data_IF_278356700532
#
_entry.id   IF_278356700532
#
_cell.length_a   1.000
_cell.length_b   1.000
_cell.length_c   1.000
_cell.angle_alpha   90.00
_cell.angle_beta   90.00
_cell.angle_gamma   90.00
#
_symmetry.space_group_name_H-M   'P 1'
#
loop_
_entity.id
_entity.type
_entity.pdbx_description
1 polymer ?
#
# COMPACT_ATOMS: atom_id res chain seq x y z
N UNK A 1 31.59 -25.87 -23.58
CA UNK A 1 30.55 -26.74 -22.54
C UNK A 1 31.12 -25.77 -21.27
N UNK A 2 32.69 -25.70 -20.59
CA UNK A 2 32.54 -24.94 -19.75
C UNK A 2 31.96 -23.58 -19.63
N UNK A 3 31.43 -22.49 -20.66
CA UNK A 3 30.59 -21.59 -20.73
C UNK A 3 29.51 -21.61 -20.31
N UNK A 4 28.87 -22.64 -20.85
CA UNK A 4 27.42 -23.10 -20.99
C UNK A 4 26.94 -24.05 -19.66
N UNK A 5 27.88 -24.46 -18.50
CA UNK A 5 27.93 -25.12 -17.44
C UNK A 5 28.00 -23.23 -16.42
N UNK A 6 28.30 -22.63 -16.84
CA UNK A 6 28.86 -21.61 -15.93
C UNK A 6 27.46 -20.61 -15.92
N UNK A 7 26.74 -20.42 -17.49
CA UNK A 7 25.38 -20.24 -17.45
C UNK A 7 24.22 -20.93 -16.37
N UNK A 8 24.25 -22.11 -16.18
CA UNK A 8 23.53 -22.99 -15.65
C UNK A 8 23.58 -22.43 -13.92
N UNK A 9 24.92 -22.47 -13.50
CA UNK A 9 24.69 -22.14 -12.43
C UNK A 9 24.74 -21.01 -11.78
N UNK A 10 24.70 -19.38 -12.76
CA UNK A 10 24.20 -18.53 -12.11
C UNK A 10 22.69 -18.53 -11.89
N UNK A 11 22.06 -19.08 -13.06
CA UNK A 11 20.47 -19.71 -13.06
C UNK A 11 19.69 -20.05 -11.70
N UNK A 12 20.64 -20.73 -11.50
CA UNK A 12 20.17 -21.52 -9.50
C UNK A 12 20.39 -20.66 -8.66
N UNK A 13 21.19 -19.57 -8.49
CA UNK A 13 21.56 -19.31 -7.51
C UNK A 13 20.77 -17.28 -7.22
N UNK A 14 19.92 -16.89 -8.56
CA UNK A 14 19.41 -15.92 -8.44
C UNK A 14 18.10 -16.06 -7.64
N UNK A 15 18.14 -15.65 -6.20
CA UNK A 15 17.33 -15.72 -5.10
C UNK A 15 15.63 -14.44 -6.42
N UNK A 16 14.57 -16.02 -6.39
CA UNK A 16 13.51 -15.71 -6.53
C UNK A 16 12.66 -14.68 -5.65
N UNK A 17 12.79 -13.25 -5.32
CA UNK A 17 11.69 -12.27 -4.75
C UNK A 17 10.69 -13.01 -5.39
N UNK A 18 9.81 -13.86 -4.61
CA UNK A 18 8.12 -13.55 -4.66
C UNK A 18 7.47 -12.41 -3.89
N UNK A 19 7.33 -11.82 -4.89
CA UNK A 19 6.30 -10.17 -4.43
C UNK A 19 4.96 -10.78 -3.66
N UNK A 20 4.36 -10.39 -3.12
CA UNK A 20 3.17 -10.74 -2.50
C UNK A 20 2.04 -9.97 -3.63
N UNK A 21 1.84 -10.70 -4.64
CA UNK A 21 0.69 -10.43 -5.69
C UNK A 21 -0.61 -9.83 -5.19
N UNK A 22 -1.16 -8.92 -5.40
CA UNK A 22 -2.06 -8.04 -5.15
C UNK A 22 -3.68 -9.05 -5.55
N UNK A 23 -4.42 -8.93 -4.28
CA UNK A 23 -6.08 -9.51 -4.27
C UNK A 23 -6.77 -8.70 -4.89
N UNK A 24 -7.20 -7.31 -4.81
CA UNK A 24 -7.84 -6.92 -5.55
C UNK A 24 -6.34 -6.00 -6.86
N UNK A 25 -6.73 -6.76 -7.70
CA UNK A 25 -5.89 -6.19 -8.94
C UNK A 25 -6.75 -4.84 -9.42
N UNK A 26 -7.93 -4.18 -9.43
CA UNK A 26 -8.52 -3.39 -9.96
C UNK A 26 -9.31 -2.05 -8.28
N UNK A 27 -9.51 -1.33 -8.98
CA UNK A 27 -10.09 -0.41 -8.16
C UNK A 27 -11.65 -1.21 -7.90
N UNK A 28 -11.83 -1.25 -6.82
CA UNK A 28 -12.94 -2.27 -5.90
C UNK A 28 -14.37 -0.99 -6.40
N UNK A 29 -15.20 -1.33 -6.73
CA UNK A 29 -16.46 -0.15 -7.30
C UNK A 29 -17.49 -0.36 -5.69
N UNK A 30 -17.13 0.16 -4.28
CA UNK A 30 -17.96 0.62 -3.27
C UNK A 30 -18.18 2.41 -2.92
N UNK A 31 -19.28 2.58 -3.20
CA UNK A 31 -19.86 3.74 -3.17
C UNK A 31 -19.95 4.00 -1.60
N UNK A 32 -19.52 3.34 -0.85
CA UNK A 32 -19.78 3.69 0.79
C UNK A 32 -17.99 3.88 0.95
N UNK A 33 -16.83 3.12 0.51
CA UNK A 33 -15.96 3.82 0.79
C UNK A 33 -15.14 4.82 0.43
N UNK A 34 -13.74 5.03 1.03
CA UNK A 34 -13.12 6.03 1.09
C UNK A 34 -11.71 5.91 0.42
N UNK A 35 -11.58 6.22 -1.16
CA UNK A 35 -10.26 6.08 -1.18
C UNK A 35 -9.31 7.09 -1.12
N UNK A 36 -7.83 6.56 -0.68
CA UNK A 36 -6.57 7.31 -0.61
C UNK A 36 -5.85 7.66 -1.59
N UNK A 37 -6.09 8.46 -2.01
CA UNK A 37 -6.27 8.85 -3.40
C UNK A 37 -5.38 11.17 -3.30
N UNK A 38 -4.58 10.85 -4.23
CA UNK A 38 -4.25 12.79 -4.53
C UNK A 38 -5.54 13.44 -4.84
N UNK A 39 -6.51 12.93 -5.53
CA UNK A 39 -7.64 13.17 -5.70
C UNK A 39 -8.26 13.83 -4.68
N UNK A 40 -8.76 13.02 -3.75
CA UNK A 40 -9.06 13.26 -2.30
C UNK A 40 -8.13 13.96 -1.17
N UNK A 41 -7.15 13.66 -1.37
CA UNK A 41 -5.99 14.29 -0.07
C UNK A 41 -4.55 14.68 -0.89
N UNK A 42 -4.58 15.64 -0.01
CA UNK A 42 -2.79 16.16 -0.17
C UNK A 42 -1.76 15.46 0.36
N UNK A 43 -1.71 14.41 -0.93
CA UNK A 43 -0.62 13.48 -0.74
C UNK A 43 0.52 12.82 -1.86
N UNK A 44 1.43 12.09 -1.81
CA UNK A 44 2.19 11.78 -2.75
C UNK A 44 2.57 10.19 -3.03
N UNK A 45 2.43 9.59 -3.60
CA UNK A 45 2.71 8.03 -3.28
C UNK A 45 3.97 7.45 -4.04
N UNK A 46 4.56 8.31 -3.72
CA UNK A 46 6.35 8.20 -4.35
C UNK A 46 7.13 7.67 -3.28
N UNK A 47 6.76 7.24 -2.15
CA UNK A 47 8.06 6.70 -0.85
C UNK A 47 8.86 7.71 -0.63
N UNK A 48 8.58 9.00 -0.52
CA UNK A 48 9.34 10.18 0.34
C UNK A 48 8.54 11.19 0.98
N UNK A 49 7.73 11.29 0.43
CA UNK A 49 6.48 12.42 0.83
C UNK A 49 6.24 11.43 2.16
N UNK A 50 5.69 12.13 3.52
CA UNK A 50 5.65 11.95 4.63
C UNK A 50 3.56 11.98 4.72
N UNK A 51 2.86 10.40 4.04
CA UNK A 51 1.76 10.89 4.46
C UNK A 51 0.81 10.58 5.53
N UNK A 52 1.53 10.13 6.89
CA UNK A 52 1.15 10.06 8.02
C UNK A 52 -0.28 10.74 8.93
N UNK A 53 -0.10 11.62 8.26
CA UNK A 53 -0.94 12.92 8.69
C UNK A 53 -2.35 12.20 7.92
N UNK A 54 -1.75 12.80 6.70
CA UNK A 54 -3.30 12.76 5.64
C UNK A 54 -3.70 11.15 5.93
N UNK A 55 -3.18 10.13 6.13
CA UNK A 55 -3.70 8.75 6.51
C UNK A 55 -4.27 9.03 7.90
N UNK A 56 -3.89 9.08 8.94
CA UNK A 56 -4.80 9.29 10.03
C UNK A 56 -5.90 9.83 9.57
N UNK A 57 -5.64 11.27 9.32
CA UNK A 57 -6.97 11.84 8.87
C UNK A 57 -8.10 11.19 8.49
N UNK A 58 -7.77 10.33 6.91
CA UNK A 58 -8.67 9.41 6.13
C UNK A 58 -9.10 8.76 7.12
N UNK A 59 -8.80 7.64 8.00
CA UNK A 59 -9.13 6.83 9.24
C UNK A 59 -9.43 7.31 9.76
N UNK A 60 -9.84 8.83 10.70
CA UNK A 60 -10.53 9.34 11.49
C UNK A 60 -12.14 9.75 10.90
N UNK A 61 -11.72 10.28 9.72
CA UNK A 61 -12.90 10.91 8.67
C UNK A 61 -14.03 9.73 8.93
N UNK A 62 -13.58 8.40 8.17
CA UNK A 62 -14.55 7.68 8.62
C UNK A 62 -15.00 7.29 9.42
N UNK A 63 -14.41 7.22 11.31
CA UNK A 63 -14.82 6.95 12.37
C UNK A 63 -15.79 8.16 12.76
N UNK A 64 -15.36 9.02 12.71
CA UNK A 64 -16.27 10.49 12.75
C UNK A 64 -17.63 10.69 11.72
N UNK A 65 -17.35 10.71 10.73
CA UNK A 65 -18.57 10.52 9.76
C UNK A 65 -19.88 9.45 9.81
N UNK A 66 -19.05 7.99 9.44
CA UNK A 66 -19.80 6.68 9.44
C UNK A 66 -19.50 5.69 10.74
N UNK A 67 -18.61 5.48 11.70
CA UNK A 67 -18.58 5.12 12.77
C UNK A 67 -18.07 3.73 12.27
N UNK A 68 -17.46 3.30 11.02
CA UNK A 68 -17.33 2.20 10.46
C UNK A 68 -16.97 2.04 8.52
N UNK A 69 -16.41 1.31 8.38
CA UNK A 69 -15.98 1.41 6.61
C UNK A 69 -14.71 1.34 6.43
N UNK A 70 -14.47 0.95 4.80
CA UNK A 70 -13.36 0.60 4.53
C UNK A 70 -12.47 2.05 3.66
N UNK A 71 -11.20 1.98 4.31
CA UNK A 71 -10.27 2.79 3.86
C UNK A 71 -9.64 2.13 2.25
N UNK A 72 -9.77 2.29 0.91
CA UNK A 72 -8.99 1.71 -0.32
C UNK A 72 -7.47 2.58 -0.79
N UNK A 73 -6.46 2.02 -0.29
CA UNK A 73 -5.45 2.22 -0.91
C UNK A 73 -4.83 1.82 -1.98
N UNK A 74 -4.78 2.64 -3.19
CA UNK A 74 -4.31 2.06 -4.42
C UNK A 74 -2.86 1.93 -4.54
N UNK A 75 -2.27 0.98 -5.56
CA UNK A 75 -1.36 1.04 -5.29
C UNK A 75 0.03 1.73 -5.42
N UNK A 76 1.13 2.21 -5.27
CA UNK A 76 2.00 2.95 -4.88
C UNK A 76 2.72 2.95 -3.62
N UNK A 77 3.59 3.94 -3.04
CA UNK A 77 4.66 4.17 -2.02
C UNK A 77 4.34 4.87 -1.33
N UNK A 78 3.97 4.47 0.21
CA UNK A 78 3.85 5.17 1.41
C UNK A 78 4.72 5.38 2.07
N UNK A 79 5.38 6.75 2.55
CA UNK A 79 5.95 6.95 3.51
C UNK A 79 5.38 7.42 4.55
N UNK A 80 5.32 6.74 5.98
CA UNK A 80 4.96 6.82 7.22
C UNK A 80 6.34 6.89 8.05
N UNK A 81 5.67 8.28 8.86
CA UNK A 81 7.19 8.42 10.35
C UNK A 81 6.11 8.25 11.37
N UNK A 82 5.10 8.30 11.38
CA UNK A 82 4.52 8.17 12.56
C UNK A 82 3.26 7.05 13.01
N UNK A 83 2.87 6.54 13.98
CA UNK A 83 1.94 5.41 14.29
C UNK A 83 0.78 5.76 13.59
N UNK A 84 0.53 4.45 12.85
CA UNK A 84 -1.55 4.52 12.40
C UNK A 84 -2.35 3.74 13.47
N UNK A 85 -2.92 4.73 13.99
CA UNK A 85 -4.26 4.10 14.86
C UNK A 85 -4.87 3.85 14.35
N UNK A 86 -5.51 2.46 13.92
CA UNK A 86 -6.71 1.98 13.58
C UNK A 86 -8.10 1.56 14.42
N UNK A 87 -8.91 2.35 14.35
CA UNK A 87 -10.19 2.07 15.31
C UNK A 87 -10.79 0.87 15.01
N UNK A 88 -11.83 0.03 16.18
CA UNK A 88 -12.83 -0.39 15.63
C UNK A 88 -13.86 -0.46 14.56
N UNK A 89 -14.47 -1.23 13.39
CA UNK A 89 -14.83 -1.38 12.30
C UNK A 89 -14.33 -0.53 10.91
N UNK A 90 -12.98 -0.05 11.19
CA UNK A 90 -12.64 0.34 10.29
C UNK A 90 -11.70 -0.72 9.46
N UNK A 91 -11.71 -1.04 8.16
CA UNK A 91 -10.84 -1.67 7.52
C UNK A 91 -9.72 -0.91 6.69
N UNK A 92 -8.47 -1.21 6.08
CA UNK A 92 -7.83 -0.73 5.19
C UNK A 92 -7.51 -1.94 4.13
N UNK A 93 -7.49 -1.55 3.23
CA UNK A 93 -7.51 -2.57 1.76
C UNK A 93 -6.77 -1.86 1.02
N UNK A 94 -5.87 -2.59 0.75
CA UNK A 94 -5.26 -1.85 -0.87
C UNK A 94 -5.38 -2.79 -2.28
N UNK A 95 -5.42 -2.03 -3.18
CA UNK A 95 -5.81 -2.65 -4.57
C UNK A 95 -4.68 -1.79 -5.92
N UNK A 96 -4.84 -2.49 -7.24
CA UNK A 96 -3.92 -2.07 -8.21
C UNK A 96 -3.06 -3.29 -8.54
N UNK A 97 -1.99 -3.45 -9.64
CA UNK A 97 -2.07 -4.39 -10.15
C UNK A 97 -0.75 -4.98 -9.40
N UNK A 98 -0.04 -3.99 -8.10
CA UNK A 98 0.77 -4.11 -7.01
C UNK A 98 0.16 -3.89 -5.62
N UNK A 99 0.49 -4.49 -4.60
CA UNK A 99 -0.30 -4.06 -3.38
C UNK A 99 0.83 -2.32 -2.92
N UNK A 100 0.18 -1.68 -2.35
CA UNK A 100 0.51 -0.93 -2.04
C UNK A 100 1.58 -0.94 -0.84
N UNK A 101 3.01 -0.50 -0.99
CA UNK A 101 4.33 -0.55 -0.08
C UNK A 101 4.47 0.66 1.13
N UNK A 102 3.73 0.34 2.13
CA UNK A 102 4.16 0.93 3.54
C UNK A 102 5.80 1.24 3.55
N UNK A 103 6.05 1.98 3.19
CA UNK A 103 7.91 2.73 3.84
C UNK A 103 7.70 3.18 5.42
N UNK A 104 8.59 2.22 6.29
CA UNK A 104 8.45 3.12 7.59
C UNK A 104 9.94 3.67 7.88
N UNK A 105 9.61 5.37 8.04
CA UNK A 105 10.45 6.70 8.26
C UNK A 105 10.71 6.41 9.39
N UNK A 106 11.56 7.33 10.10
CA UNK A 106 11.89 7.63 11.38
C UNK A 106 11.27 8.48 12.36
N UNK A 107 10.89 7.36 13.24
CA UNK A 107 9.78 8.04 14.38
C UNK A 107 10.36 9.28 15.40
#
# INVERSE_FOLDING_TARGET
MKLIILCFTVILYSPLTMKAQSVYTQMPDDPEALYFTSENFSIAPDGKHDVSEALQFAINKLKKEKNFGILFIPEGKYLISKTIYVPKAIRIIGYGENRPEFILGKN
#
